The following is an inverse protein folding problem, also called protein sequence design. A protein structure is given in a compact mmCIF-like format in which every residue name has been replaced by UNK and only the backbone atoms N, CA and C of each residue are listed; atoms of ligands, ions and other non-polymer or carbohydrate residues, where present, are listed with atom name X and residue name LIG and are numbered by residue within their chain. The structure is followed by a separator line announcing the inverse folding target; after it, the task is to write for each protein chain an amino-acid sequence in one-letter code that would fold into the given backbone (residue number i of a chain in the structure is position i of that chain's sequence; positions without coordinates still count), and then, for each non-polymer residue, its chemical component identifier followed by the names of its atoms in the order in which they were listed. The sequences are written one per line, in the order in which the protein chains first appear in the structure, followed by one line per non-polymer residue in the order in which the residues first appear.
data_IF_289009959247
#
_entry.id   IF_289009959247
#
_cell.length_a   1.000
_cell.length_b   1.000
_cell.length_c   1.000
_cell.angle_alpha   90.00
_cell.angle_beta   90.00
_cell.angle_gamma   90.00
#
_symmetry.space_group_name_H-M   'P 1'
#
loop_
_entity.id
_entity.type
_entity.pdbx_description
1 polymer ?
#
# COMPACT_ATOMS: atom_id res chain seq x y z
N UNK A 1 -52.97 11.69 14.49
CA UNK A 1 -53.00 9.88 14.23
C UNK A 1 -52.15 9.70 14.84
N UNK A 2 -51.31 8.63 15.92
CA UNK A 2 -50.22 8.79 16.76
C UNK A 2 -49.66 7.42 15.88
N UNK A 3 -48.20 7.47 15.97
CA UNK A 3 -47.50 6.13 15.32
C UNK A 3 -47.71 4.95 16.31
N UNK A 4 -48.45 3.83 16.02
CA UNK A 4 -48.26 2.68 17.09
C UNK A 4 -46.60 1.99 16.59
N UNK A 5 -46.11 1.83 18.16
CA UNK A 5 -45.00 1.19 18.15
C UNK A 5 -44.97 -0.46 17.52
N UNK A 6 -43.77 -0.60 16.64
CA UNK A 6 -43.96 -1.77 15.83
C UNK A 6 -43.71 -3.04 16.62
N UNK A 7 -42.59 -2.98 18.01
CA UNK A 7 -42.61 -4.10 18.94
C UNK A 7 -43.10 -3.54 20.18
N UNK A 8 -43.53 -4.13 20.99
CA UNK A 8 -43.82 -3.69 22.45
C UNK A 8 -42.82 -4.54 23.30
N UNK A 9 -41.92 -5.02 23.25
CA UNK A 9 -41.39 -5.66 24.24
C UNK A 9 -39.86 -5.68 23.36
N UNK A 10 -39.16 -5.64 24.57
CA UNK A 10 -37.62 -6.00 23.61
C UNK A 10 -37.41 -7.51 23.55
N UNK A 11 -37.77 -8.35 23.53
CA UNK A 11 -38.01 -9.83 23.12
C UNK A 11 -38.49 -9.75 21.84
N UNK A 12 -39.87 -9.35 21.21
CA UNK A 12 -40.41 -9.38 20.50
C UNK A 12 -39.37 -9.06 19.01
N UNK A 13 -38.48 -7.56 19.80
CA UNK A 13 -37.68 -7.17 18.73
C UNK A 13 -36.83 -8.07 18.44
N UNK A 14 -36.02 -8.68 19.10
CA UNK A 14 -34.80 -9.87 19.11
C UNK A 14 -35.37 -10.87 18.08
N UNK A 15 -36.50 -11.54 18.30
CA UNK A 15 -37.26 -12.35 17.30
C UNK A 15 -37.16 -12.11 16.36
N UNK A 16 -37.76 -11.08 15.92
CA UNK A 16 -38.15 -10.42 14.70
C UNK A 16 -36.65 -9.81 13.57
N UNK A 17 -35.67 -9.50 14.45
CA UNK A 17 -34.22 -9.69 13.90
C UNK A 17 -33.64 -10.69 13.62
N UNK A 18 -34.02 -11.45 14.67
CA UNK A 18 -33.52 -13.54 13.80
C UNK A 18 -33.97 -13.96 13.48
N UNK A 19 -35.50 -13.85 12.80
CA UNK A 19 -36.11 -14.32 11.46
C UNK A 19 -36.03 -13.64 10.72
N UNK A 20 -35.42 -11.98 10.33
CA UNK A 20 -35.21 -11.47 9.27
C UNK A 20 -33.65 -11.80 9.19
N UNK A 21 -32.61 -12.08 10.11
CA UNK A 21 -31.72 -12.70 9.23
C UNK A 21 -31.59 -13.92 9.01
N UNK A 22 -32.53 -14.98 9.43
CA UNK A 22 -32.98 -16.11 9.02
C UNK A 22 -33.30 -16.49 7.40
N UNK A 23 -34.70 -15.64 7.61
CA UNK A 23 -35.05 -15.48 5.92
C UNK A 23 -33.68 -14.70 4.92
N UNK A 24 -33.27 -13.90 5.51
CA UNK A 24 -31.77 -13.26 4.69
C UNK A 24 -30.75 -14.41 4.60
N UNK A 25 -30.31 -15.24 5.00
CA UNK A 25 -29.57 -15.97 5.24
C UNK A 25 -29.66 -17.38 4.03
N UNK A 26 -30.96 -17.71 4.05
CA UNK A 26 -31.88 -18.77 3.52
C UNK A 26 -31.85 -17.98 1.85
N UNK A 27 -32.18 -16.83 1.59
CA UNK A 27 -32.94 -16.55 0.16
C UNK A 27 -31.38 -15.49 -0.42
N UNK A 28 -30.88 -14.58 0.11
CA UNK A 28 -29.67 -14.01 -0.46
C UNK A 28 -28.66 -14.89 0.46
N UNK A 29 -28.55 -15.41 0.90
CA UNK A 29 -26.95 -16.07 1.42
C UNK A 29 -26.43 -17.15 0.71
N UNK A 30 -27.76 -17.83 -0.08
CA UNK A 30 -27.27 -18.96 -0.85
C UNK A 30 -26.80 -18.79 -2.18
N UNK A 31 -26.96 -17.33 -3.29
CA UNK A 31 -26.70 -17.07 -3.96
C UNK A 31 -25.37 -16.42 -4.23
N UNK A 32 -25.64 -15.28 -3.28
CA UNK A 32 -24.34 -14.41 -3.12
C UNK A 32 -23.04 -15.12 -2.58
N UNK A 33 -22.68 -16.06 -2.18
CA UNK A 33 -21.72 -17.11 -1.15
C UNK A 33 -20.94 -17.30 -2.36
N UNK A 34 -21.59 -17.92 -3.53
CA UNK A 34 -20.86 -18.66 -4.38
C UNK A 34 -20.22 -17.77 -5.15
N UNK A 35 -20.92 -16.69 -6.04
CA UNK A 35 -20.45 -16.09 -6.64
C UNK A 35 -19.14 -15.09 -5.88
N UNK A 36 -18.97 -14.89 -4.54
CA UNK A 36 -18.00 -14.19 -3.86
C UNK A 36 -16.99 -15.45 -3.63
N UNK A 37 -16.99 -16.40 -3.63
CA UNK A 37 -16.33 -17.62 -3.51
C UNK A 37 -15.45 -18.47 -4.79
N UNK A 38 -16.49 -17.89 -5.82
CA UNK A 38 -15.60 -18.02 -7.53
C UNK A 38 -15.05 -17.16 -7.63
N UNK A 39 -15.23 -15.56 -7.14
CA UNK A 39 -14.60 -14.53 -7.78
C UNK A 39 -12.85 -15.11 -6.75
N UNK A 40 -12.82 -14.80 -5.50
CA UNK A 40 -11.63 -15.63 -4.71
C UNK A 40 -10.90 -16.16 -5.24
N UNK A 41 -11.87 -17.69 -5.71
CA UNK A 41 -10.76 -18.57 -6.78
C UNK A 41 -10.12 -18.23 -7.69
N UNK A 42 -10.79 -17.77 -8.45
CA UNK A 42 -10.04 -17.00 -10.08
C UNK A 42 -8.93 -15.97 -9.05
N UNK A 43 -8.96 -15.85 -8.10
CA UNK A 43 -7.97 -14.36 -8.20
C UNK A 43 -6.90 -15.11 -7.42
N UNK A 44 -7.31 -16.21 -6.72
CA UNK A 44 -6.30 -17.50 -5.99
C UNK A 44 -5.29 -18.09 -7.38
N UNK A 45 -6.12 -18.64 -7.88
CA UNK A 45 -5.58 -19.42 -8.85
C UNK A 45 -4.71 -18.47 -10.29
N UNK A 46 -4.98 -17.40 -10.82
CA UNK A 46 -4.32 -16.44 -11.48
C UNK A 46 -3.06 -16.07 -10.11
N UNK A 47 -2.91 -16.24 -9.00
CA UNK A 47 -1.17 -16.02 -8.81
C UNK A 47 -0.42 -17.55 -8.39
N UNK A 48 -1.22 -18.65 -9.37
CA UNK A 48 0.39 -19.09 -9.12
C UNK A 48 0.67 -19.48 -10.68
N UNK A 49 0.63 -18.87 -11.73
CA UNK A 49 1.64 -18.70 -12.62
C UNK A 49 2.27 -17.57 -12.17
N UNK A 50 4.05 -17.72 -12.38
CA UNK A 50 4.94 -17.33 -11.81
C UNK A 50 5.46 -17.12 -11.06
N UNK A 51 5.73 -17.77 -9.70
CA UNK A 51 7.06 -18.04 -9.17
C UNK A 51 7.90 -18.26 -9.51
N UNK A 52 8.29 -19.48 -10.77
CA UNK A 52 9.12 -19.71 -11.72
C UNK A 52 9.58 -18.79 -12.88
N UNK A 53 8.70 -17.63 -13.15
CA UNK A 53 9.11 -16.63 -14.42
C UNK A 53 9.48 -15.75 -13.60
N UNK A 54 9.33 -15.22 -12.41
CA UNK A 54 10.07 -14.10 -11.02
C UNK A 54 11.08 -14.41 -10.79
N UNK A 55 11.11 -15.79 -10.64
CA UNK A 55 12.89 -16.69 -10.54
C UNK A 55 13.61 -16.67 -11.41
N UNK A 56 13.68 -15.88 -12.93
CA UNK A 56 14.24 -16.09 -13.78
C UNK A 56 14.90 -14.25 -14.49
N UNK A 57 14.30 -13.42 -13.26
CA UNK A 57 14.32 -11.89 -13.65
C UNK A 57 14.97 -11.37 -12.26
N UNK A 58 15.43 -11.98 -11.45
CA UNK A 58 16.03 -11.88 -10.59
C UNK A 58 17.66 -11.95 -10.63
N UNK A 59 18.49 -11.07 -11.12
CA UNK A 59 20.11 -11.57 -10.79
C UNK A 59 20.59 -11.71 -9.15
N UNK A 60 21.22 -13.21 -9.41
CA UNK A 60 21.36 -13.41 -8.03
C UNK A 60 21.91 -12.24 -6.90
N UNK A 61 21.13 -12.54 -5.88
CA UNK A 61 22.00 -11.25 -5.16
C UNK A 61 23.39 -11.75 -4.39
N UNK A 62 23.78 -13.32 -4.97
CA UNK A 62 25.35 -13.50 -4.96
C UNK A 62 26.44 -12.27 -5.64
N UNK A 63 26.15 -11.11 -6.17
CA UNK A 63 26.96 -10.29 -6.56
C UNK A 63 26.67 -8.96 -6.06
N UNK A 64 26.24 -8.31 -5.04
CA UNK A 64 26.25 -7.40 -4.22
C UNK A 64 27.63 -6.71 -4.18
N UNK A 65 28.34 -8.29 -3.34
CA UNK A 65 29.37 -7.63 -2.97
C UNK A 65 30.57 -7.44 -3.92
N UNK A 66 30.87 -6.69 -4.80
CA UNK A 66 32.22 -5.88 -4.90
C UNK A 66 32.27 -4.45 -5.03
N UNK A 67 33.34 -4.03 -4.26
CA UNK A 67 33.24 -2.70 -3.77
C UNK A 67 33.48 -1.56 -4.89
N UNK A 68 32.76 -1.43 -6.02
CA UNK A 68 32.85 -0.89 -7.04
C UNK A 68 31.69 -0.31 -7.78
N UNK A 69 30.29 -0.46 -6.82
CA UNK A 69 29.31 0.35 -7.57
C UNK A 69 28.86 1.17 -6.69
N UNK A 70 29.39 2.38 -7.27
CA UNK A 70 29.20 3.95 -7.00
C UNK A 70 27.88 3.96 -7.67
N UNK A 71 26.75 4.24 -6.65
CA UNK A 71 25.85 5.71 -6.58
C UNK A 71 24.99 5.22 -8.46
N UNK A 72 24.59 4.29 -9.18
CA UNK A 72 23.69 4.03 -9.80
C UNK A 72 22.30 4.49 -9.49
N UNK A 73 21.50 5.36 -9.73
CA UNK A 73 20.56 5.75 -9.62
C UNK A 73 19.36 5.00 -10.60
N UNK A 74 18.44 4.20 -10.26
CA UNK A 74 18.04 3.48 -11.21
C UNK A 74 17.32 4.10 -12.43
N UNK A 75 17.61 4.18 -13.18
CA UNK A 75 17.61 4.96 -14.70
C UNK A 75 15.96 4.55 -14.96
N UNK A 76 15.24 5.30 -14.52
CA UNK A 76 13.84 5.56 -14.96
C UNK A 76 13.35 5.36 -16.37
N UNK A 77 12.15 3.86 -16.63
CA UNK A 77 12.23 3.73 -18.12
C UNK A 77 11.61 5.16 -19.25
N UNK A 78 12.10 5.25 -20.46
CA UNK A 78 12.05 5.97 -21.23
C UNK A 78 9.98 6.57 -21.32
N UNK A 79 9.39 5.66 -21.03
CA UNK A 79 7.98 5.33 -21.54
C UNK A 79 7.52 5.89 -20.06
N UNK A 80 8.02 5.99 -18.85
CA UNK A 80 7.21 6.38 -17.75
C UNK A 80 7.94 7.93 -17.80
N UNK A 81 9.00 8.15 -18.30
CA UNK A 81 9.00 10.10 -18.68
C UNK A 81 7.99 10.30 -19.18
N UNK A 82 8.32 9.87 -21.08
CA UNK A 82 6.83 10.59 -21.50
C UNK A 82 5.83 10.43 -21.19
N UNK A 83 5.36 9.34 -20.60
CA UNK A 83 3.83 9.77 -19.69
C UNK A 83 4.02 10.97 -18.94
N UNK A 84 4.75 11.16 -18.05
CA UNK A 84 4.76 12.34 -17.04
C UNK A 84 4.93 13.27 -17.33
N UNK A 85 5.37 13.73 -19.15
CA UNK A 85 5.42 14.87 -19.39
C UNK A 85 4.46 15.20 -20.55
N UNK A 86 3.12 14.16 -20.32
CA UNK A 86 2.21 14.76 -21.41
C UNK A 86 1.44 16.07 -20.62
N UNK A 87 0.87 16.84 -21.19
CA UNK A 87 0.62 18.23 -20.85
C UNK A 87 -1.08 17.99 -20.13
N UNK A 88 -1.26 18.34 -19.03
CA UNK A 88 -2.57 18.37 -18.18
C UNK A 88 -3.51 19.10 -19.23
N UNK A 89 -4.85 19.12 -19.09
CA UNK A 89 -5.37 17.73 -18.53
C UNK A 89 -5.33 16.74 -19.55
N UNK A 90 -4.54 16.40 -21.06
CA UNK A 90 -4.49 15.39 -21.49
C UNK A 90 -4.03 14.33 -21.32
N UNK A 91 -3.13 14.34 -20.16
CA UNK A 91 -2.64 12.82 -19.65
C UNK A 91 -3.58 11.80 -19.38
N UNK A 92 -3.44 10.97 -19.78
CA UNK A 92 -4.14 9.54 -19.42
C UNK A 92 -4.57 9.37 -17.88
N UNK A 93 -2.90 9.26 -17.09
CA UNK A 93 -3.39 9.48 -15.80
C UNK A 93 -3.88 10.51 -15.34
N UNK A 94 -4.03 11.26 -15.40
CA UNK A 94 -5.42 12.16 -15.21
C UNK A 94 -6.46 12.32 -15.38
N UNK A 95 -6.57 11.60 -16.75
CA UNK A 95 -8.66 11.18 -17.11
C UNK A 95 -8.60 10.34 -16.04
N UNK A 96 -8.36 9.56 -16.19
CA UNK A 96 -8.40 8.16 -14.97
C UNK A 96 -8.48 8.65 -13.48
N UNK A 97 -7.68 9.35 -12.77
CA UNK A 97 -7.54 10.04 -11.94
C UNK A 97 -8.90 10.91 -11.81
N UNK A 98 -9.29 11.22 -12.54
CA UNK A 98 -10.19 12.34 -12.48
C UNK A 98 -11.82 11.75 -12.38
N UNK A 99 -11.68 10.34 -13.55
CA UNK A 99 -12.99 9.37 -13.41
C UNK A 99 -13.07 8.98 -12.02
N UNK A 100 -12.05 8.23 -11.88
CA UNK A 100 -12.20 7.18 -10.34
C UNK A 100 -12.05 7.77 -8.88
N UNK A 101 -13.20 7.40 -8.41
CA UNK A 101 -13.61 7.83 -6.73
C UNK A 101 -12.40 6.84 -6.14
N UNK A 102 -11.79 5.61 -6.33
CA UNK A 102 -10.79 4.99 -5.90
C UNK A 102 -9.60 4.99 -6.15
N UNK A 103 -9.48 5.53 -7.43
CA UNK A 103 -7.94 4.79 -7.65
C UNK A 103 -7.10 5.88 -6.97
N UNK A 104 -7.32 7.00 -6.78
CA UNK A 104 -6.14 7.60 -5.73
C UNK A 104 -6.85 7.86 -4.04
N UNK A 105 -5.36 7.76 -3.29
CA UNK A 105 -5.33 7.69 -1.96
C UNK A 105 -5.43 9.06 -1.56
N UNK A 106 -7.02 9.55 -1.36
CA UNK A 106 -6.97 11.24 -0.85
C UNK A 106 -6.73 11.59 0.81
N UNK A 107 -6.55 10.10 1.36
CA UNK A 107 -6.50 10.05 2.47
C UNK A 107 -5.45 10.92 3.50
N UNK A 108 -4.63 11.32 2.52
CA UNK A 108 -3.44 11.84 3.06
C UNK A 108 -3.24 13.04 2.15
N UNK A 109 -4.74 13.75 1.73
CA UNK A 109 -4.56 14.86 0.82
C UNK A 109 -4.91 16.14 2.33
N UNK A 110 -5.72 16.57 3.03
CA UNK A 110 -5.42 16.93 4.17
C UNK A 110 -4.73 17.19 4.89
N UNK A 111 -3.47 16.18 5.06
CA UNK A 111 -2.47 16.71 5.68
C UNK A 111 -1.34 17.92 5.17
N UNK A 112 -1.69 17.72 4.04
CA UNK A 112 -0.47 18.67 2.88
C UNK A 112 -1.03 20.07 3.00
N UNK A 113 -2.89 20.57 3.19
CA UNK A 113 -3.54 21.49 3.60
C UNK A 113 -2.95 22.17 4.83
N UNK A 114 -2.46 21.49 5.75
CA UNK A 114 -2.37 22.31 6.82
C UNK A 114 -1.10 22.96 6.30
N UNK A 115 -0.93 24.01 7.34
CA UNK A 115 0.50 24.95 7.27
C UNK A 115 1.65 24.18 8.02
N UNK A 116 2.96 24.35 7.27
CA UNK A 116 3.98 23.24 8.45
C UNK A 116 4.39 24.09 9.51
N UNK A 117 4.57 22.94 10.38
CA UNK A 117 5.65 21.95 10.04
C UNK A 117 4.31 20.95 10.06
N UNK A 118 4.12 19.76 9.04
CA UNK A 118 3.64 18.76 9.00
C UNK A 118 4.21 17.95 10.09
N UNK A 119 3.27 17.19 10.88
CA UNK A 119 3.13 16.77 12.16
C UNK A 119 3.20 15.02 11.61
N UNK A 120 4.53 14.71 11.36
CA UNK A 120 4.80 13.33 10.97
C UNK A 120 4.81 12.51 11.87
N UNK A 121 3.30 11.64 12.36
CA UNK A 121 3.43 10.65 13.37
C UNK A 121 4.23 9.77 12.39
N UNK A 122 5.74 9.75 12.55
CA UNK A 122 6.12 8.58 12.41
C UNK A 122 5.86 7.63 12.64
N UNK A 123 5.99 6.12 12.58
CA UNK A 123 4.82 5.28 13.18
C UNK A 123 6.31 4.76 14.09
N UNK A 124 5.97 4.46 15.04
CA UNK A 124 7.15 3.98 15.83
C UNK A 124 7.83 2.68 15.21
N UNK A 125 9.55 3.44 15.05
CA UNK A 125 10.36 2.39 14.23
C UNK A 125 10.19 1.36 15.21
N UNK A 126 10.29 -0.13 13.81
CA UNK A 126 10.40 -1.16 14.62
C UNK A 126 11.63 -1.53 15.05
N UNK A 127 11.79 -2.70 15.71
CA UNK A 127 13.31 -3.03 16.54
C UNK A 127 14.30 -3.28 15.73
N UNK A 128 13.65 -3.64 14.05
CA UNK A 128 14.50 -4.04 12.89
C UNK A 128 15.26 -2.43 12.44
N UNK A 129 14.47 -1.45 12.36
CA UNK A 129 14.54 -0.48 11.44
C UNK A 129 15.46 0.40 12.44
N UNK A 130 15.11 0.71 14.06
CA UNK A 130 16.01 0.83 14.82
C UNK A 130 17.43 0.43 14.74
N UNK A 131 17.68 -1.06 14.80
CA UNK A 131 18.87 -1.32 14.57
C UNK A 131 19.66 -0.94 13.19
N UNK A 132 18.79 -0.83 12.02
CA UNK A 132 18.86 -0.23 11.12
C UNK A 132 20.07 1.06 10.93
N UNK A 133 18.95 1.53 11.42
CA UNK A 133 19.47 3.03 11.37
C UNK A 133 20.66 3.44 12.43
N UNK A 134 20.69 3.03 13.55
CA UNK A 134 22.23 2.94 14.41
C UNK A 134 23.18 2.42 13.87
N UNK A 135 23.00 0.91 12.83
CA UNK A 135 23.90 0.62 11.84
C UNK A 135 25.00 1.64 10.68
N UNK A 136 23.83 2.00 9.98
CA UNK A 136 24.06 3.35 9.15
C UNK A 136 24.69 4.53 9.57
N UNK A 137 23.92 5.14 10.46
CA UNK A 137 25.28 6.02 11.08
C UNK A 137 26.15 6.25 11.76
N UNK A 138 26.43 4.48 12.41
CA UNK A 138 27.82 3.66 12.76
C UNK A 138 28.78 3.99 11.55
N UNK A 139 28.31 3.53 10.40
CA UNK A 139 29.15 3.46 9.38
C UNK A 139 29.14 4.96 8.72
N UNK A 140 28.54 5.36 8.37
CA UNK A 140 28.72 7.18 8.48
C UNK A 140 29.44 7.44 9.24
N UNK A 141 29.69 8.07 10.32
CA UNK A 141 30.49 8.43 11.58
C UNK A 141 31.98 7.61 10.77
N UNK A 142 32.31 6.59 11.04
CA UNK A 142 32.97 5.67 10.76
C UNK A 142 33.80 6.16 9.68
N UNK A 143 33.07 6.30 8.27
CA UNK A 143 33.41 6.90 6.73
C UNK A 143 33.79 7.98 7.21
N UNK A 144 32.92 9.34 7.61
CA UNK A 144 33.46 10.44 7.68
C UNK A 144 34.76 10.58 8.58
N UNK A 145 34.93 9.80 9.38
CA UNK A 145 36.46 9.83 10.61
C UNK A 145 37.49 9.60 9.30
N UNK A 146 37.71 8.51 8.96
CA UNK A 146 38.84 7.98 7.69
C UNK A 146 38.60 8.84 6.97
N UNK A 147 37.88 9.91 6.20
CA UNK A 147 37.89 10.96 5.40
C UNK A 147 38.65 12.27 6.13
N UNK A 148 38.38 12.30 7.30
CA UNK A 148 38.83 13.07 7.63
C UNK A 148 40.85 13.02 8.09
N UNK A 149 41.21 11.81 8.72
CA UNK A 149 42.16 11.24 8.33
C UNK A 149 43.41 10.98 7.62
N UNK A 150 42.50 11.06 6.30
CA UNK A 150 43.08 11.10 5.59
C UNK A 150 43.49 12.76 4.58
N UNK A 151 42.48 13.59 4.90
CA UNK A 151 42.86 14.70 4.78
C UNK A 151 43.95 15.57 5.78
N UNK A 152 44.20 14.99 6.88
CA UNK A 152 45.07 15.69 7.83
C UNK A 152 46.73 15.14 7.78
N UNK A 153 47.07 14.27 6.60
CA UNK A 153 48.23 13.79 5.91
C UNK A 153 48.84 14.03 4.90
N UNK A 154 48.25 15.67 4.60
CA UNK A 154 48.72 15.96 3.15
C UNK A 154 49.36 17.82 3.46
#
# INVERSE_FOLDING_TARGET
MGRTAKYFTLHERQAAERRQKAIYASTKGKELRPAQNHRAYHKRAGRHLSKDALRSMIPSVSSIIHPSVISSVPSLLPALIAYATIPLPMSPLFLEAAESADALDESDLLKWEREPPYTYAEPDPTPEEQRFTCNLVDVMLRRRARLLGEADTH
#
